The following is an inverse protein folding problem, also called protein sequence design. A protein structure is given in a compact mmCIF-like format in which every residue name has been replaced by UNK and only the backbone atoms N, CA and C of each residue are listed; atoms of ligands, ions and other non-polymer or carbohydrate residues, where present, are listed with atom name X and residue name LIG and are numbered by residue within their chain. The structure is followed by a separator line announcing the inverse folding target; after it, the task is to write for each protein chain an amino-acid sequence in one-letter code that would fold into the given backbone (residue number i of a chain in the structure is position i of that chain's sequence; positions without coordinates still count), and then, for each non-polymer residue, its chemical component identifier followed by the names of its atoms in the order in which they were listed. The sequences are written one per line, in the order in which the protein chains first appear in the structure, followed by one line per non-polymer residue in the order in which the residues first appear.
data_IF_865075766758
#
_entry.id   IF_865075766758
#
_cell.length_a   1.000
_cell.length_b   1.000
_cell.length_c   1.000
_cell.angle_alpha   90.00
_cell.angle_beta   90.00
_cell.angle_gamma   90.00
#
_symmetry.space_group_name_H-M   'P 1'
#
loop_
_entity.id
_entity.type
_entity.pdbx_description
1 polymer ?
#
# COMPACT_ATOMS: atom_id res chain seq x y z
N UNK A 1 -30.25 29.54 -23.63
CA UNK A 1 -29.14 29.22 -23.52
C UNK A 1 -29.69 28.37 -21.41
N UNK A 2 -28.74 27.44 -21.47
CA UNK A 2 -29.43 26.37 -20.42
C UNK A 2 -29.11 26.76 -19.07
N UNK A 3 -29.53 26.59 -17.54
CA UNK A 3 -29.87 27.30 -16.74
C UNK A 3 -28.40 26.29 -15.84
N UNK A 4 -27.73 26.88 -14.83
CA UNK A 4 -27.10 26.50 -14.14
C UNK A 4 -27.75 25.31 -13.76
N UNK A 5 -27.08 24.15 -13.43
CA UNK A 5 -27.19 22.90 -12.69
C UNK A 5 -26.39 22.91 -11.57
N UNK A 6 -27.10 22.11 -10.36
CA UNK A 6 -26.45 21.77 -9.16
C UNK A 6 -26.34 20.27 -9.28
N UNK A 7 -25.34 19.95 -9.22
CA UNK A 7 -24.62 18.14 -8.94
C UNK A 7 -24.30 18.16 -7.80
N UNK A 8 -24.58 17.16 -7.17
CA UNK A 8 -24.61 16.20 -6.03
C UNK A 8 -23.86 15.40 -5.77
N UNK A 9 -23.26 14.30 -7.19
CA UNK A 9 -22.80 12.87 -7.21
C UNK A 9 -23.91 12.19 -6.55
N UNK A 10 -25.15 12.59 -6.67
CA UNK A 10 -26.42 11.12 -6.52
C UNK A 10 -27.09 11.07 -7.77
N UNK A 11 -27.34 9.60 -8.05
CA UNK A 11 -28.46 9.45 -8.94
C UNK A 11 -28.16 9.95 -10.43
N UNK A 12 -28.33 10.36 -11.41
CA UNK A 12 -28.30 11.30 -12.86
C UNK A 12 -27.26 12.63 -12.41
N UNK A 13 -27.46 13.18 -11.42
CA UNK A 13 -26.63 14.87 -10.85
C UNK A 13 -25.35 14.38 -10.50
N UNK A 14 -24.49 14.01 -11.88
CA UNK A 14 -23.03 14.02 -11.25
C UNK A 14 -21.96 14.57 -12.15
N UNK A 15 -20.70 14.75 -11.42
CA UNK A 15 -20.25 15.99 -12.17
C UNK A 15 -19.97 14.96 -13.81
N UNK A 16 -19.71 13.24 -13.56
CA UNK A 16 -19.16 12.71 -14.46
C UNK A 16 -20.42 12.70 -15.84
N UNK A 17 -21.38 12.58 -15.55
CA UNK A 17 -22.27 12.64 -16.28
C UNK A 17 -22.38 13.96 -17.45
N UNK A 18 -21.95 15.65 -16.72
CA UNK A 18 -21.71 16.25 -17.44
C UNK A 18 -20.41 16.29 -18.08
N UNK A 19 -19.39 16.16 -17.56
CA UNK A 19 -18.12 16.05 -18.47
C UNK A 19 -18.42 14.97 -19.65
N UNK A 20 -18.90 13.76 -19.53
CA UNK A 20 -19.42 13.01 -20.65
C UNK A 20 -20.03 13.97 -21.71
N UNK A 21 -20.89 14.29 -21.06
CA UNK A 21 -22.07 14.92 -22.20
C UNK A 21 -21.03 15.88 -23.48
N UNK A 22 -20.72 16.72 -22.22
CA UNK A 22 -19.88 17.76 -23.05
C UNK A 22 -18.21 18.19 -23.51
N UNK A 23 -17.67 16.69 -23.02
CA UNK A 23 -16.49 16.42 -23.89
C UNK A 23 -16.45 16.06 -25.15
N UNK A 24 -15.72 16.82 -25.81
CA UNK A 24 -15.50 17.00 -27.00
C UNK A 24 -13.85 16.91 -27.86
N UNK A 25 -13.70 15.82 -28.80
CA UNK A 25 -12.70 16.59 -29.67
C UNK A 25 -12.09 17.79 -29.83
N UNK A 26 -10.76 17.63 -29.26
CA UNK A 26 -10.19 19.18 -29.03
C UNK A 26 -10.58 20.33 -28.14
N UNK A 27 -11.38 19.28 -26.71
CA UNK A 27 -11.78 20.82 -25.78
C UNK A 27 -10.38 20.58 -25.40
N UNK A 28 -10.36 21.87 -24.16
CA UNK A 28 -9.39 22.06 -23.70
C UNK A 28 -10.10 22.34 -22.15
N UNK A 29 -9.52 20.75 -21.13
CA UNK A 29 -9.46 20.62 -19.65
C UNK A 29 -8.76 21.86 -18.78
N UNK A 30 -9.19 22.58 -17.61
CA UNK A 30 -8.68 23.36 -16.62
C UNK A 30 -9.16 22.57 -15.20
N UNK A 31 -8.48 22.42 -14.51
CA UNK A 31 -8.51 21.44 -13.42
C UNK A 31 -8.00 22.18 -12.23
N UNK A 32 -8.92 22.09 -10.99
CA UNK A 32 -7.83 22.33 -9.68
C UNK A 32 -8.77 21.33 -8.83
N UNK A 33 -8.38 20.38 -8.17
CA UNK A 33 -8.65 19.49 -7.18
C UNK A 33 -7.56 19.26 -6.50
N UNK A 34 -8.15 18.72 -5.04
CA UNK A 34 -7.45 18.21 -4.23
C UNK A 34 -6.65 16.68 -4.69
N UNK A 35 -7.14 16.09 -5.10
CA UNK A 35 -6.73 14.44 -5.40
C UNK A 35 -7.08 14.10 -6.79
N UNK A 36 -6.16 13.39 -7.72
CA UNK A 36 -6.15 12.80 -8.75
C UNK A 36 -6.22 11.06 -8.90
N UNK A 37 -7.28 11.10 -9.30
CA UNK A 37 -7.40 9.18 -9.18
C UNK A 37 -7.22 8.46 -10.90
N UNK A 38 -6.57 7.72 -10.74
CA UNK A 38 -6.22 6.78 -11.99
C UNK A 38 -7.10 6.30 -12.46
N UNK A 39 -8.36 6.40 -11.85
CA UNK A 39 -10.06 5.31 -12.26
C UNK A 39 -10.50 6.55 -12.31
N UNK A 40 -10.45 7.53 -12.15
CA UNK A 40 -11.26 8.63 -13.14
C UNK A 40 -10.92 8.97 -13.79
N UNK A 41 -9.96 8.82 -14.55
CA UNK A 41 -9.20 8.75 -15.79
C UNK A 41 -9.81 7.79 -16.28
N UNK A 42 -9.44 6.22 -16.23
CA UNK A 42 -10.48 5.29 -17.16
C UNK A 42 -11.28 5.12 -16.83
N UNK A 43 -12.29 5.74 -16.52
CA UNK A 43 -13.48 5.77 -16.99
C UNK A 43 -13.88 7.11 -17.48
N UNK A 44 -13.40 7.95 -17.87
CA UNK A 44 -13.53 9.16 -18.58
C UNK A 44 -12.44 8.99 -20.39
N UNK A 45 -11.30 7.83 -20.18
CA UNK A 45 -10.45 7.67 -20.85
C UNK A 45 -10.68 7.82 -22.81
N UNK A 46 -11.65 7.34 -22.68
CA UNK A 46 -12.38 7.84 -24.36
C UNK A 46 -12.46 8.86 -24.82
N UNK A 47 -12.87 10.00 -23.81
CA UNK A 47 -13.27 11.64 -24.15
C UNK A 47 -11.79 11.94 -23.86
N UNK A 48 -10.95 11.66 -22.72
CA UNK A 48 -9.99 12.18 -22.82
C UNK A 48 -8.91 12.38 -23.11
N UNK A 49 -8.87 10.68 -23.91
CA UNK A 49 -7.43 10.99 -25.46
C UNK A 49 -8.17 12.03 -26.36
N UNK A 50 -9.24 12.27 -26.55
CA UNK A 50 -9.65 13.14 -27.80
C UNK A 50 -9.54 14.54 -27.61
N UNK A 51 -9.39 15.10 -26.41
CA UNK A 51 -9.06 16.50 -26.12
C UNK A 51 -7.95 16.50 -26.60
N UNK A 52 -7.41 18.11 -26.87
CA UNK A 52 -6.58 19.30 -27.24
C UNK A 52 -5.48 19.05 -26.03
N UNK A 53 -5.67 19.45 -24.92
CA UNK A 53 -5.00 19.59 -23.66
C UNK A 53 -5.52 19.42 -22.70
N UNK A 54 -4.89 19.14 -21.42
CA UNK A 54 -5.21 19.66 -20.05
C UNK A 54 -4.46 20.22 -19.11
N UNK A 55 -4.54 20.99 -17.83
CA UNK A 55 -4.06 21.94 -17.16
C UNK A 55 -4.68 21.25 -15.76
N UNK A 56 -3.45 20.62 -14.75
CA UNK A 56 -4.14 20.50 -13.42
C UNK A 56 -3.41 21.14 -12.63
N UNK A 57 -3.78 21.87 -11.57
CA UNK A 57 -3.63 22.21 -10.53
C UNK A 57 -3.70 21.16 -9.21
N UNK A 58 -2.58 20.80 -8.71
CA UNK A 58 -3.19 20.03 -7.03
C UNK A 58 -3.39 21.09 -6.23
N UNK A 59 -4.36 21.03 -5.34
CA UNK A 59 -4.59 21.80 -4.08
C UNK A 59 -4.08 21.94 -2.68
N UNK A 60 -3.15 20.95 -2.85
CA UNK A 60 -2.36 20.48 -1.57
C UNK A 60 -0.98 20.16 -2.02
N UNK A 61 0.16 20.64 -1.25
CA UNK A 61 1.30 21.19 -1.66
C UNK A 61 1.43 19.20 -2.14
N UNK A 62 1.81 18.63 -3.42
CA UNK A 62 1.98 17.43 -3.55
C UNK A 62 3.10 17.40 -5.02
N UNK A 63 3.84 16.73 -4.74
CA UNK A 63 5.12 15.98 -5.71
C UNK A 63 6.25 17.54 -5.80
N UNK A 64 6.10 18.60 -4.68
CA UNK A 64 7.06 19.49 -4.68
C UNK A 64 8.52 18.96 -4.23
N UNK A 65 9.05 18.98 -4.93
CA UNK A 65 10.76 18.76 -4.51
C UNK A 65 10.83 19.44 -3.15
N UNK A 66 11.33 18.74 -1.82
CA UNK A 66 11.31 19.11 -0.88
C UNK A 66 13.06 19.12 -0.59
N UNK A 67 13.42 20.10 -0.76
CA UNK A 67 15.00 20.66 -0.73
C UNK A 67 15.53 19.80 1.04
N UNK A 68 15.32 19.54 1.56
CA UNK A 68 15.58 18.73 2.85
C UNK A 68 15.70 17.63 3.67
N UNK A 69 14.82 16.60 2.59
CA UNK A 69 14.83 14.93 2.44
C UNK A 69 15.96 14.01 2.37
N UNK A 70 16.94 14.97 3.19
CA UNK A 70 18.28 13.45 2.74
C UNK A 70 17.64 11.94 2.76
N UNK A 71 17.29 11.52 2.37
CA UNK A 71 16.79 9.70 2.43
C UNK A 71 15.77 9.39 2.87
N UNK A 72 14.55 9.70 1.95
CA UNK A 72 13.62 8.71 1.61
C UNK A 72 13.54 7.18 1.48
N UNK A 73 13.88 6.26 2.41
CA UNK A 73 13.71 5.38 2.13
C UNK A 73 12.60 5.02 0.45
N UNK A 74 13.21 4.39 -0.42
CA UNK A 74 12.23 3.90 -1.72
C UNK A 74 11.43 3.18 -1.64
N UNK A 75 11.10 2.51 -0.44
CA UNK A 75 9.49 2.43 -0.15
C UNK A 75 8.99 3.03 1.13
N UNK A 76 9.11 3.95 1.34
CA UNK A 76 8.11 4.86 2.31
C UNK A 76 6.99 5.32 1.61
N UNK A 77 5.60 4.61 1.18
CA UNK A 77 4.41 5.10 0.40
C UNK A 77 3.96 6.38 1.32
N UNK A 78 5.10 7.65 1.28
CA UNK A 78 4.02 8.50 1.76
C UNK A 78 2.54 8.92 1.31
N UNK A 79 1.49 9.28 2.31
CA UNK A 79 0.25 8.98 2.46
C UNK A 79 -0.21 10.05 1.04
N UNK A 80 0.65 10.87 0.27
CA UNK A 80 0.34 11.63 -0.69
C UNK A 80 -0.34 10.58 -2.15
N UNK A 81 0.62 8.84 -2.13
CA UNK A 81 0.30 7.94 -3.12
C UNK A 81 -1.35 7.81 -2.46
N UNK A 82 -2.08 7.77 -1.88
CA UNK A 82 -3.41 6.69 -1.73
C UNK A 82 -4.30 7.30 -1.79
N UNK A 83 -4.58 8.94 -2.43
CA UNK A 83 -4.94 9.60 -3.52
C UNK A 83 -5.08 9.47 -4.77
N UNK A 84 -3.95 8.91 -5.27
CA UNK A 84 -3.77 8.22 -6.31
C UNK A 84 -4.32 7.09 -6.99
N UNK A 85 -3.95 6.07 -6.40
CA UNK A 85 -4.12 4.88 -6.72
C UNK A 85 -5.29 4.42 -5.84
N UNK A 86 -6.02 4.80 -5.36
CA UNK A 86 -7.50 4.60 -5.02
C UNK A 86 -7.89 4.91 -3.36
N UNK A 87 -9.08 5.88 -3.39
CA UNK A 87 -8.81 6.29 -2.36
C UNK A 87 -10.20 4.65 -1.53
N UNK A 88 -10.63 5.18 -0.29
CA UNK A 88 -11.88 4.29 0.29
C UNK A 88 -12.77 3.95 -0.41
N UNK A 89 -13.90 4.96 -1.39
CA UNK A 89 -14.62 4.66 -2.17
C UNK A 89 -14.52 3.51 -3.57
N UNK A 90 -12.86 3.79 -4.13
CA UNK A 90 -12.63 3.04 -5.12
C UNK A 90 -11.95 1.49 -5.31
N UNK A 91 -12.16 1.06 -3.25
CA UNK A 91 -11.66 -0.05 -3.15
C UNK A 91 -12.37 -1.24 -3.57
N UNK A 92 -13.56 -1.31 -4.45
CA UNK A 92 -13.54 -2.56 -5.35
C UNK A 92 -12.90 -2.44 -6.78
N UNK A 93 -12.76 -1.39 -7.23
CA UNK A 93 -11.95 -1.03 -8.17
C UNK A 93 -10.49 -1.56 -7.96
N UNK A 94 -9.81 -1.08 -7.09
CA UNK A 94 -8.36 -1.36 -6.77
C UNK A 94 -8.67 -3.30 -6.27
N UNK A 95 -10.00 -3.84 -6.30
CA UNK A 95 -10.14 -5.13 -6.28
C UNK A 95 -10.13 -5.68 -7.51
N UNK A 96 -10.06 -5.10 -8.58
CA UNK A 96 -9.99 -5.84 -10.22
C UNK A 96 -8.70 -5.94 -10.44
N UNK A 97 -7.34 -5.64 -9.48
CA UNK A 97 -5.70 -5.43 -9.73
C UNK A 97 -5.43 -5.11 -11.30
N UNK A 98 -6.29 -4.11 -11.95
CA UNK A 98 -6.12 -3.79 -12.88
C UNK A 98 -4.97 -2.19 -13.08
N UNK A 99 -4.41 -1.98 -11.94
CA UNK A 99 -4.11 -0.42 -11.68
C UNK A 99 -2.67 -0.26 -12.22
N UNK A 100 -1.60 -1.51 -12.35
CA UNK A 100 -0.93 -1.67 -13.34
C UNK A 100 -1.20 -0.69 -14.48
N UNK A 101 -1.87 -1.63 -15.43
CA UNK A 101 -2.47 -1.22 -16.70
C UNK A 101 -3.09 -0.46 -17.07
N UNK A 102 -3.96 0.05 -15.57
CA UNK A 102 -4.69 1.60 -16.27
C UNK A 102 -3.61 2.95 -15.85
N UNK A 103 -2.23 2.82 -15.14
CA UNK A 103 -1.71 3.63 -14.74
C UNK A 103 -0.52 3.72 -15.53
N UNK A 104 -0.51 3.00 -16.70
CA UNK A 104 0.93 3.02 -17.51
C UNK A 104 0.17 4.19 -18.76
N UNK A 105 -1.14 3.34 -18.82
CA UNK A 105 -1.48 3.86 -20.12
C UNK A 105 -2.26 5.67 -19.70
N UNK A 106 -2.08 5.93 -18.17
CA UNK A 106 -2.84 7.13 -17.61
C UNK A 106 -1.28 7.89 -17.76
N UNK A 107 -0.25 7.00 -17.08
CA UNK A 107 1.14 8.04 -17.31
C UNK A 107 1.29 8.74 -18.81
N UNK A 108 1.12 8.00 -19.81
CA UNK A 108 1.07 8.31 -21.01
C UNK A 108 0.26 9.21 -21.34
N UNK A 109 -0.66 9.47 -21.14
CA UNK A 109 -2.04 10.17 -21.18
C UNK A 109 -1.25 11.55 -20.78
N UNK A 110 -0.63 11.36 -19.77
CA UNK A 110 -0.17 12.86 -18.87
C UNK A 110 0.84 13.48 -19.50
N UNK A 111 2.03 12.14 -19.91
CA UNK A 111 3.19 13.13 -20.71
C UNK A 111 2.76 13.30 -21.81
N UNK A 112 1.76 13.29 -22.65
CA UNK A 112 1.41 14.07 -23.72
C UNK A 112 0.58 15.39 -23.86
N UNK A 113 -0.70 15.06 -23.10
CA UNK A 113 -1.40 15.54 -22.86
C UNK A 113 -1.65 16.82 -21.92
N UNK A 114 -0.59 16.84 -20.71
CA UNK A 114 -1.28 16.87 -19.35
C UNK A 114 -0.17 17.78 -18.83
N UNK A 115 -0.68 19.56 -18.30
CA UNK A 115 0.50 20.31 -17.79
C UNK A 115 0.01 19.81 -16.12
N UNK A 116 1.02 19.99 -15.10
CA UNK A 116 0.68 19.27 -13.98
C UNK A 116 1.46 20.35 -13.19
N UNK A 117 0.38 21.53 -12.24
CA UNK A 117 1.14 21.87 -11.12
C UNK A 117 0.63 21.78 -9.66
N UNK A 118 1.33 21.97 -9.21
CA UNK A 118 0.80 22.32 -7.34
C UNK A 118 0.80 23.83 -6.54
N UNK A 119 -0.02 23.88 -5.57
CA UNK A 119 0.07 24.87 -5.01
C UNK A 119 1.48 25.02 -4.09
N UNK A 120 1.93 25.60 -4.14
CA UNK A 120 3.42 25.77 -3.05
C UNK A 120 3.03 25.41 -1.59
N UNK A 121 2.22 26.13 -0.98
CA UNK A 121 1.31 26.21 0.03
C UNK A 121 0.07 25.75 0.44
N UNK A 122 -0.07 25.00 1.72
CA UNK A 122 -1.84 24.46 1.73
C UNK A 122 -2.18 25.72 2.22
N UNK A 123 -3.63 26.08 1.77
CA UNK A 123 -4.87 27.03 1.92
C UNK A 123 -6.11 26.65 1.60
N UNK A 124 -7.01 26.28 2.76
CA UNK A 124 -8.25 25.58 2.82
C UNK A 124 -9.50 26.77 1.56
N UNK A 125 -8.83 27.44 1.30
CA UNK A 125 -9.40 28.80 0.73
C UNK A 125 -9.58 28.67 -0.83
N UNK A 126 -8.48 27.59 -1.13
CA UNK A 126 -8.45 27.00 -2.94
C UNK A 126 -9.49 26.70 -3.12
N UNK A 127 -9.65 27.23 -4.39
CA UNK A 127 -11.45 26.82 -5.07
C UNK A 127 -10.82 25.27 -5.58
N UNK A 128 -12.11 24.78 -6.37
CA UNK A 128 -11.78 23.42 -6.52
C UNK A 128 -13.02 23.95 -7.63
N UNK A 129 -12.41 23.41 -9.19
CA UNK A 129 -13.24 23.50 -10.43
C UNK A 129 -12.98 22.77 -11.12
N UNK A 130 -13.20 22.28 -12.03
CA UNK A 130 -13.32 22.00 -13.34
C UNK A 130 -14.13 22.86 -14.57
N UNK A 131 -12.86 23.52 -15.34
CA UNK A 131 -13.38 24.56 -16.63
C UNK A 131 -13.09 23.88 -18.00
N UNK A 132 -14.02 23.46 -18.95
CA UNK A 132 -14.16 22.74 -19.75
C UNK A 132 -14.46 23.71 -21.53
N UNK A 133 -13.25 23.91 -21.89
CA UNK A 133 -13.44 24.79 -22.91
C UNK A 133 -13.38 24.29 -24.36
N UNK A 134 -14.09 24.85 -25.02
CA UNK A 134 -14.79 23.66 -26.62
C UNK A 134 -14.27 25.23 -27.40
N UNK A 135 -14.52 25.22 -29.10
CA UNK A 135 -14.92 25.47 -29.76
C UNK A 135 -15.99 26.56 -30.06
N UNK A 136 -17.22 25.65 -29.89
CA UNK A 136 -18.40 25.98 -30.24
C UNK A 136 -18.64 26.98 -28.04
N UNK A 137 -18.97 27.80 -27.95
CA UNK A 137 -19.69 28.24 -26.92
C UNK A 137 -20.01 28.28 -26.27
N UNK A 138 -21.42 27.19 -26.44
CA UNK A 138 -22.15 26.58 -25.82
C UNK A 138 -21.83 25.56 -25.19
N UNK A 139 -20.82 24.47 -25.61
CA UNK A 139 -20.65 23.37 -24.78
C UNK A 139 -19.52 23.84 -24.22
N UNK A 140 -19.10 25.18 -23.75
CA UNK A 140 -18.41 25.91 -22.40
C UNK A 140 -18.74 25.41 -21.36
N UNK A 141 -18.34 24.17 -20.56
CA UNK A 141 -19.05 24.48 -18.93
C UNK A 141 -17.83 24.65 -18.21
N UNK A 142 -18.02 25.04 -16.80
CA UNK A 142 -17.20 25.46 -15.57
C UNK A 142 -18.43 24.54 -14.51
N UNK A 143 -17.74 23.83 -13.95
CA UNK A 143 -18.09 23.18 -12.63
C UNK A 143 -17.20 23.39 -11.60
N UNK A 144 -17.82 23.94 -10.17
CA UNK A 144 -17.11 24.79 -9.18
C UNK A 144 -18.19 23.79 -7.78
N UNK A 145 -17.46 24.36 -6.80
CA UNK A 145 -17.78 23.84 -5.50
C UNK A 145 -16.98 22.86 -4.85
N UNK A 146 -16.97 21.58 -4.63
CA UNK A 146 -16.35 20.41 -4.10
C UNK A 146 -15.96 19.31 -4.61
N UNK A 147 -15.76 19.49 -6.10
CA UNK A 147 -15.59 18.60 -7.57
C UNK A 147 -14.04 18.42 -7.01
N UNK A 148 -13.59 16.42 -7.08
CA UNK A 148 -11.98 16.27 -7.11
C UNK A 148 -12.93 15.27 -8.37
N UNK A 149 -10.98 15.38 -9.22
CA UNK A 149 -10.63 14.57 -9.83
C UNK A 149 -10.69 12.83 -9.87
N UNK A 150 -11.33 12.36 -8.52
CA UNK A 150 -11.91 11.09 -8.27
C UNK A 150 -13.04 10.45 -8.61
N UNK A 151 -13.21 9.09 -8.30
CA UNK A 151 -14.22 8.50 -8.70
C UNK A 151 -15.51 8.85 -8.18
N UNK A 152 -15.41 8.96 -6.55
CA UNK A 152 -16.22 9.18 -5.56
C UNK A 152 -16.48 10.99 -6.12
N UNK A 153 -15.73 12.22 -6.35
CA UNK A 153 -15.96 13.47 -6.52
C UNK A 153 -16.20 13.38 -7.67
N UNK A 154 -15.83 13.04 -8.94
CA UNK A 154 -16.72 12.84 -10.28
C UNK A 154 -18.24 11.98 -10.21
N UNK A 155 -18.66 11.78 -8.74
CA UNK A 155 -20.04 10.96 -8.93
C UNK A 155 -19.88 9.38 -9.80
N UNK A 156 -18.78 8.78 -9.92
CA UNK A 156 -18.71 7.32 -10.27
C UNK A 156 -18.69 6.35 -9.88
N UNK A 157 -18.53 6.31 -8.20
CA UNK A 157 -18.65 5.66 -7.31
C UNK A 157 -19.05 6.46 -6.26
N UNK A 158 -20.22 5.27 -5.53
CA UNK A 158 -21.38 5.93 -4.49
C UNK A 158 -20.15 6.22 -3.42
N UNK A 159 -20.10 7.14 -2.99
CA UNK A 159 -20.07 7.83 -1.64
C UNK A 159 -21.00 8.45 -0.34
N UNK A 160 -20.20 8.68 0.75
CA UNK A 160 -20.96 9.35 1.72
C UNK A 160 -20.51 11.25 1.74
N UNK A 161 -19.51 11.13 0.93
CA UNK A 161 -19.38 12.99 0.66
C UNK A 161 -20.22 13.43 0.28
N UNK A 162 -20.59 14.72 0.75
CA UNK A 162 -21.51 15.77 0.69
C UNK A 162 -20.96 17.22 -0.07
N UNK A 163 -21.04 16.22 -1.18
CA UNK A 163 -20.72 17.08 -2.36
C UNK A 163 -21.70 18.16 -3.46
N UNK A 164 -21.22 19.30 -3.30
CA UNK A 164 -22.21 20.36 -3.59
C UNK A 164 -21.72 21.21 -4.89
N UNK A 165 -21.91 20.97 -6.16
CA UNK A 165 -21.20 21.30 -6.97
C UNK A 165 -22.28 21.99 -8.02
N UNK A 166 -21.62 23.18 -8.41
CA UNK A 166 -22.81 24.00 -9.63
C UNK A 166 -21.84 23.87 -11.24
N UNK A 167 -23.00 23.29 -11.93
CA UNK A 167 -22.20 23.07 -13.40
C UNK A 167 -23.08 24.58 -13.89
N UNK A 168 -22.41 25.67 -14.27
CA UNK A 168 -22.45 26.83 -15.98
C UNK A 168 -22.19 26.24 -17.01
N UNK A 169 -23.31 26.98 -17.66
CA UNK A 169 -23.08 26.41 -18.87
C UNK A 169 -23.00 28.07 -19.95
N UNK A 170 -22.25 27.76 -20.93
CA UNK A 170 -22.06 28.72 -22.12
C UNK A 170 -20.98 29.78 -21.65
N UNK A 171 -20.34 30.07 -22.53
CA UNK A 171 -19.06 30.56 -22.50
C UNK A 171 -18.70 32.11 -21.61
N UNK A 172 -20.11 32.88 -22.00
CA UNK A 172 -20.26 33.91 -21.29
C UNK A 172 -20.00 34.04 -19.61
N UNK A 173 -20.78 32.96 -19.00
CA UNK A 173 -20.23 32.21 -18.22
C UNK A 173 -19.20 31.63 -17.09
N UNK A 174 -18.61 30.84 -18.22
CA UNK A 174 -17.38 30.24 -18.29
C UNK A 174 -16.05 31.16 -18.02
N UNK A 175 -16.09 32.24 -19.29
CA UNK A 175 -14.77 32.71 -19.24
C UNK A 175 -14.67 33.16 -17.84
N UNK A 176 -14.77 33.87 -16.93
CA UNK A 176 -14.43 34.63 -15.29
C UNK A 176 -14.13 33.39 -14.63
N UNK A 177 -14.70 32.17 -14.45
CA UNK A 177 -13.70 30.75 -13.91
C UNK A 177 -12.22 30.59 -14.46
N UNK A 178 -12.05 30.43 -15.69
CA UNK A 178 -11.14 30.71 -16.80
C UNK A 178 -10.36 31.53 -16.28
N UNK A 179 -10.82 32.93 -16.64
CA UNK A 179 -9.53 34.08 -15.81
C UNK A 179 -9.40 34.01 -14.96
N UNK A 180 -9.79 33.14 -13.38
CA UNK A 180 -9.56 32.98 -12.33
C UNK A 180 -8.48 31.89 -12.54
N UNK A 181 -8.65 30.71 -13.22
CA UNK A 181 -7.75 29.50 -13.63
C UNK A 181 -6.25 30.11 -13.20
N UNK A 182 -6.04 30.98 -15.12
CA UNK A 182 -5.24 31.62 -15.06
C UNK A 182 -4.77 32.38 -14.59
N UNK A 183 -5.12 33.26 -13.56
CA UNK A 183 -4.18 34.12 -12.45
C UNK A 183 -3.49 33.58 -11.79
N UNK A 184 -3.91 32.01 -11.30
CA UNK A 184 -3.20 30.88 -10.41
C UNK A 184 -2.57 30.30 -11.24
N UNK A 185 -2.73 30.03 -12.36
CA UNK A 185 -1.91 29.02 -12.88
C UNK A 185 -0.72 29.57 -13.56
N UNK A 186 -0.47 31.03 -13.72
CA UNK A 186 0.56 31.57 -13.89
C UNK A 186 1.19 32.41 -13.05
N UNK A 187 0.63 32.19 -11.91
CA UNK A 187 1.31 33.10 -10.59
C UNK A 187 2.64 31.69 -10.15
N UNK A 188 3.88 32.29 -10.55
CA UNK A 188 5.00 31.12 -9.93
C UNK A 188 5.37 31.51 -8.69
N UNK A 189 4.58 32.33 -7.94
CA UNK A 189 4.62 32.39 -6.27
C UNK A 189 3.90 31.00 -5.65
N UNK A 190 2.75 31.57 -6.29
CA UNK A 190 1.61 30.60 -5.97
C UNK A 190 1.41 28.96 -6.44
N UNK A 191 1.87 28.40 -7.66
CA UNK A 191 2.16 27.70 -7.82
C UNK A 191 3.22 26.79 -8.46
N UNK A 192 3.69 25.61 -8.75
CA UNK A 192 5.39 24.77 -8.89
C UNK A 192 4.95 23.82 -10.22
N UNK A 193 5.64 23.88 -11.38
CA UNK A 193 5.26 22.62 -12.36
C UNK A 193 6.33 21.52 -11.45
N UNK A 194 5.16 20.28 -11.59
CA UNK A 194 5.58 18.84 -10.89
C UNK A 194 5.03 17.87 -11.40
N UNK A 195 5.26 18.03 -12.62
CA UNK A 195 5.07 17.22 -13.68
C UNK A 195 5.71 15.94 -13.97
N UNK A 196 7.28 16.05 -14.00
CA UNK A 196 7.95 14.88 -13.81
C UNK A 196 8.00 13.89 -12.26
N UNK A 197 7.90 14.63 -11.44
CA UNK A 197 7.73 13.93 -10.13
C UNK A 197 6.34 13.19 -10.11
N UNK A 198 5.41 13.63 -10.48
CA UNK A 198 3.82 13.45 -10.42
C UNK A 198 4.00 11.80 -11.55
N UNK A 199 4.76 11.86 -12.73
CA UNK A 199 5.02 10.93 -13.63
C UNK A 199 6.02 10.08 -13.27
N UNK A 200 6.71 9.89 -12.29
CA UNK A 200 7.74 9.34 -11.44
C UNK A 200 7.19 8.80 -10.50
N UNK A 201 6.37 8.95 -9.70
CA UNK A 201 5.38 8.25 -8.72
C UNK A 201 4.55 7.73 -9.59
N UNK A 202 3.72 7.99 -10.43
CA UNK A 202 2.83 6.79 -11.43
C UNK A 202 3.74 5.65 -11.70
N UNK A 203 4.94 5.58 -12.30
CA UNK A 203 6.23 4.65 -12.59
C UNK A 203 6.09 3.37 -11.59
N UNK A 204 6.11 4.03 -10.06
CA UNK A 204 6.37 2.91 -9.39
C UNK A 204 5.15 2.12 -8.78
N UNK A 205 4.14 1.98 -9.55
CA UNK A 205 3.07 1.22 -9.37
C UNK A 205 2.68 0.35 -10.98
N UNK A 206 3.71 0.38 -11.66
CA UNK A 206 3.62 -0.46 -12.74
C UNK A 206 4.95 -1.06 -13.30
N UNK A 207 5.99 -0.61 -12.12
CA UNK A 207 7.53 -1.34 -11.83
C UNK A 207 6.92 -2.68 -12.08
N UNK A 208 7.88 -3.44 -12.95
CA UNK A 208 8.07 -4.77 -12.96
C UNK A 208 9.08 -4.89 -11.31
N UNK A 209 8.70 -6.10 -10.50
CA UNK A 209 9.53 -6.42 -9.60
C UNK A 209 9.56 -7.57 -9.82
N UNK A 210 10.79 -7.85 -9.86
CA UNK A 210 11.36 -9.88 -10.43
C UNK A 210 10.87 -10.59 -9.23
N UNK A 211 9.94 -11.83 -9.60
CA UNK A 211 9.87 -12.69 -8.76
C UNK A 211 10.54 -13.17 -7.44
N UNK A 212 12.17 -12.77 -7.65
CA UNK A 212 13.14 -13.21 -6.53
C UNK A 212 12.81 -12.22 -5.28
N UNK A 213 12.69 -10.87 -5.90
CA UNK A 213 12.07 -9.48 -4.92
C UNK A 213 10.88 -10.14 -4.12
N UNK A 214 10.09 -10.34 -4.51
CA UNK A 214 8.67 -10.45 -4.12
C UNK A 214 9.07 -11.69 -3.11
N UNK A 215 9.48 -12.65 -3.30
CA UNK A 215 10.22 -14.00 -2.09
C UNK A 215 10.72 -13.40 -1.71
N UNK A 216 11.72 -12.80 -1.23
CA UNK A 216 12.68 -12.34 -0.23
C UNK A 216 11.76 -11.32 0.11
N UNK A 217 11.22 -10.29 0.16
CA UNK A 217 10.07 -9.27 0.55
C UNK A 217 8.99 -9.78 1.29
N UNK A 218 8.39 -11.16 0.60
CA UNK A 218 7.13 -11.91 1.69
C UNK A 218 7.89 -12.69 2.85
N UNK A 219 8.88 -13.25 2.25
CA UNK A 219 9.68 -13.89 3.64
C UNK A 219 10.31 -13.00 4.61
N UNK A 220 11.00 -11.24 4.74
CA UNK A 220 10.98 -10.37 4.97
C UNK A 220 9.89 -9.93 6.31
N UNK A 221 8.93 -9.98 5.31
CA UNK A 221 7.59 -9.13 5.87
C UNK A 221 6.60 -11.01 6.91
N UNK A 222 6.65 -11.55 6.28
CA UNK A 222 6.49 -13.08 7.11
C UNK A 222 7.25 -13.24 8.65
N UNK A 223 8.39 -13.02 8.26
CA UNK A 223 9.29 -13.57 9.31
C UNK A 223 10.00 -12.41 10.62
N UNK A 224 9.79 -10.74 9.90
CA UNK A 224 10.27 -9.97 10.94
C UNK A 224 9.72 -9.97 11.98
N UNK A 225 8.87 -9.94 12.24
CA UNK A 225 8.45 -10.11 13.80
C UNK A 225 8.70 -11.01 14.46
N UNK A 226 9.05 -12.35 14.05
CA UNK A 226 9.99 -13.89 14.53
C UNK A 226 11.49 -13.18 14.59
N UNK A 227 11.74 -12.52 13.79
CA UNK A 227 13.11 -11.84 13.97
C UNK A 227 13.34 -11.46 15.59
N UNK A 228 12.82 -9.99 15.57
CA UNK A 228 12.31 -9.30 16.78
C UNK A 228 12.03 -10.13 17.89
N UNK A 229 11.45 -10.74 17.77
CA UNK A 229 11.07 -11.79 19.36
C UNK A 229 11.86 -12.79 19.47
N UNK A 230 13.19 -12.73 18.68
CA UNK A 230 13.81 -14.19 19.21
C UNK A 230 15.42 -13.15 19.60
N UNK A 231 15.13 -12.11 20.35
CA UNK A 231 16.03 -10.98 21.77
C UNK A 231 16.44 -12.07 22.32
N UNK A 232 18.09 -11.89 22.59
CA UNK A 232 19.03 -12.33 22.63
C UNK A 232 18.92 -13.26 24.84
N UNK A 233 17.75 -12.54 24.97
CA UNK A 233 17.64 -12.67 26.19
C UNK A 233 16.76 -13.89 26.20
N UNK A 234 15.90 -14.89 25.95
CA UNK A 234 15.16 -15.96 25.77
C UNK A 234 16.24 -16.78 25.27
N UNK A 235 17.16 -16.57 24.85
CA UNK A 235 18.25 -17.88 24.17
C UNK A 235 18.29 -19.00 25.93
N UNK A 236 18.26 -20.36 25.95
CA UNK A 236 18.57 -21.30 26.48
C UNK A 236 19.80 -20.69 27.09
N UNK A 237 20.12 -20.57 28.75
CA UNK A 237 21.03 -19.74 29.52
C UNK A 237 22.49 -21.26 28.31
N UNK A 238 23.08 -20.90 27.57
CA UNK A 238 24.13 -21.47 26.78
C UNK A 238 25.34 -21.32 27.78
N UNK A 239 25.18 -21.01 29.26
CA UNK A 239 26.54 -21.59 29.86
C UNK A 239 25.99 -22.52 30.59
N UNK A 240 25.28 -23.64 30.62
CA UNK A 240 25.18 -25.20 31.19
C UNK A 240 26.42 -26.24 30.20
N UNK A 241 27.11 -25.53 29.13
CA UNK A 241 27.31 -26.52 28.58
C UNK A 241 26.66 -27.65 27.20
N UNK A 242 25.29 -27.42 27.72
CA UNK A 242 24.56 -28.26 26.49
C UNK A 242 24.95 -28.32 25.32
N UNK A 243 25.33 -27.30 24.69
CA UNK A 243 25.72 -27.40 23.29
C UNK A 243 27.50 -28.66 22.75
N UNK A 244 27.80 -28.50 24.18
CA UNK A 244 28.80 -29.75 23.97
C UNK A 244 28.69 -31.16 24.26
N UNK A 245 27.39 -31.36 24.57
CA UNK A 245 27.07 -32.40 24.73
C UNK A 245 26.86 -33.58 24.05
N UNK A 246 27.05 -35.02 23.97
CA UNK A 246 27.16 -35.44 22.88
C UNK A 246 25.84 -35.79 21.98
N UNK A 247 24.75 -35.30 22.83
CA UNK A 247 23.23 -35.74 22.11
C UNK A 247 23.29 -34.46 20.78
N UNK A 248 23.54 -33.24 21.82
CA UNK A 248 23.81 -32.02 21.10
C UNK A 248 24.01 -32.09 19.57
N UNK A 249 25.51 -32.70 19.67
CA UNK A 249 26.51 -33.01 18.28
C UNK A 249 26.13 -34.24 17.13
N UNK A 250 25.01 -34.60 18.15
CA UNK A 250 24.48 -35.81 16.92
C UNK A 250 23.03 -35.29 16.26
N UNK A 251 22.68 -34.21 16.50
CA UNK A 251 21.58 -33.69 15.88
C UNK A 251 21.93 -33.01 14.63
N UNK A 252 20.67 -33.20 14.03
CA UNK A 252 20.89 -32.10 12.69
C UNK A 252 20.36 -30.29 13.27
N UNK A 253 21.21 -29.74 12.06
CA UNK A 253 20.45 -28.50 12.35
C UNK A 253 19.18 -28.14 12.72
N UNK A 254 18.07 -28.43 12.05
CA UNK A 254 16.89 -28.36 11.71
C UNK A 254 15.96 -29.05 13.52
N UNK A 255 16.64 -29.98 13.83
CA UNK A 255 16.69 -30.53 14.93
C UNK A 255 16.94 -29.91 16.70
N UNK A 256 18.22 -29.39 15.98
CA UNK A 256 18.94 -27.80 17.22
C UNK A 256 18.13 -26.84 17.25
N UNK A 257 17.65 -26.20 16.24
CA UNK A 257 16.37 -25.08 16.07
C UNK A 257 15.18 -25.60 16.97
N UNK A 258 14.69 -26.95 16.58
CA UNK A 258 13.21 -27.67 17.52
C UNK A 258 13.66 -27.76 18.61
N UNK A 259 14.73 -27.91 19.12
CA UNK A 259 15.03 -28.40 20.81
C UNK A 259 15.55 -26.87 21.15
N UNK A 260 15.75 -25.93 20.72
CA UNK A 260 15.86 -24.92 21.33
C UNK A 260 14.77 -24.12 21.52
N UNK A 261 13.87 -24.03 20.38
CA UNK A 261 12.26 -23.66 20.26
C UNK A 261 11.57 -24.21 20.93
N UNK A 262 11.66 -25.29 21.50
CA UNK A 262 11.08 -26.08 22.61
C UNK A 262 11.07 -25.87 23.48
N UNK A 263 12.71 -25.58 23.90
CA UNK A 263 12.79 -25.20 25.64
C UNK A 263 12.41 -23.67 26.00
N UNK A 264 12.33 -22.99 25.03
CA UNK A 264 11.88 -21.51 24.73
C UNK A 264 10.50 -21.09 25.11
N UNK A 265 10.13 -22.41 24.55
CA UNK A 265 8.51 -22.11 24.58
C UNK A 265 8.03 -22.82 26.07
N UNK A 266 8.84 -24.08 26.81
CA UNK A 266 8.93 -24.47 28.12
C UNK A 266 8.86 -23.82 28.47
N UNK A 267 10.03 -22.83 28.72
CA UNK A 267 10.34 -21.96 29.81
C UNK A 267 9.73 -20.36 29.81
N UNK A 268 8.49 -20.30 28.20
CA UNK A 268 7.50 -19.04 28.31
C UNK A 268 6.28 -19.30 28.87
N UNK A 269 6.15 -20.74 28.76
CA UNK A 269 4.42 -21.31 28.22
C UNK A 269 4.26 -22.63 29.23
N UNK A 270 5.25 -22.90 29.94
CA UNK A 270 4.62 -24.40 30.82
C UNK A 270 4.45 -25.35 29.97
N UNK A 271 4.73 -25.42 29.03
CA UNK A 271 3.98 -26.69 28.02
C UNK A 271 4.91 -26.41 26.65
N UNK A 272 5.31 -27.60 25.74
CA UNK A 272 5.31 -27.29 24.22
C UNK A 272 4.93 -29.14 23.92
N UNK A 273 4.08 -28.76 22.51
CA UNK A 273 3.90 -29.92 21.85
C UNK A 273 5.36 -30.11 20.83
N UNK A 274 6.03 -31.17 20.64
CA UNK A 274 6.66 -31.44 19.29
C UNK A 274 6.32 -32.57 18.01
N UNK A 275 5.78 -31.74 17.22
CA UNK A 275 4.64 -32.88 16.40
C UNK A 275 5.38 -33.05 15.24
N UNK A 276 6.49 -33.51 14.95
CA UNK A 276 7.42 -33.94 13.83
C UNK A 276 7.00 -34.76 13.24
N UNK A 277 6.97 -35.06 11.46
CA UNK A 277 6.86 -36.24 11.15
C UNK A 277 7.69 -37.65 11.66
N UNK A 278 7.13 -39.01 10.76
CA UNK A 278 7.51 -40.03 11.30
C UNK A 278 9.03 -40.12 10.60
N UNK A 279 10.06 -40.39 11.27
CA UNK A 279 11.48 -40.36 11.32
C UNK A 279 12.27 -39.26 10.96
N UNK A 280 11.89 -38.28 11.82
CA UNK A 280 12.08 -36.81 11.71
C UNK A 280 13.60 -36.81 13.14
N UNK A 281 12.93 -37.77 13.83
CA UNK A 281 13.90 -38.14 15.11
C UNK A 281 13.42 -37.02 15.93
N UNK A 282 12.20 -37.45 16.32
CA UNK A 282 11.56 -36.50 17.66
C UNK A 282 12.00 -37.05 18.98
N UNK A 283 12.57 -38.18 19.24
CA UNK A 283 13.07 -39.28 20.11
C UNK A 283 14.06 -38.44 20.84
N UNK A 284 15.51 -38.27 19.70
CA UNK A 284 16.48 -37.74 19.86
C UNK A 284 16.42 -35.99 19.77
N UNK A 285 15.71 -35.41 19.49
CA UNK A 285 15.09 -33.71 20.01
C UNK A 285 14.37 -34.36 21.40
N UNK A 286 13.51 -34.84 21.77
CA UNK A 286 13.38 -34.84 23.00
C UNK A 286 14.28 -35.27 24.42
N UNK A 287 15.20 -36.49 23.80
CA UNK A 287 16.26 -36.68 24.42
C UNK A 287 17.67 -35.69 24.68
N UNK A 288 17.38 -34.23 23.87
CA UNK A 288 18.57 -33.56 24.36
C UNK A 288 17.80 -32.52 24.58
N UNK A 289 16.12 -32.32 24.89
CA UNK A 289 15.24 -31.31 25.74
C UNK A 289 15.74 -31.98 27.05
N UNK A 290 15.17 -33.23 27.23
CA UNK A 290 15.77 -33.85 28.45
C UNK A 290 17.10 -33.38 29.08
N UNK A 291 18.09 -33.92 28.70
CA UNK A 291 19.34 -33.76 28.73
C UNK A 291 19.76 -31.97 29.24
N UNK A 292 19.10 -30.98 28.57
CA UNK A 292 19.27 -29.64 29.41
C UNK A 292 18.72 -29.29 30.27
N UNK A 293 17.78 -29.68 30.91
CA UNK A 293 17.12 -30.00 32.24
C UNK A 293 17.54 -30.51 32.88
N UNK A 294 18.53 -31.96 32.78
CA UNK A 294 18.80 -32.58 34.09
C UNK A 294 20.04 -31.74 33.69
N UNK A 295 21.01 -31.36 32.80
CA UNK A 295 22.08 -30.21 33.43
C UNK A 295 21.80 -28.79 34.47
N UNK A 296 20.47 -29.14 34.52
CA UNK A 296 19.93 -27.87 35.67
C UNK A 296 19.57 -28.27 37.11
N UNK A 297 19.54 -29.49 37.02
CA UNK A 297 19.32 -30.32 38.26
C UNK A 297 18.33 -30.62 38.43
N UNK A 298 17.40 -30.63 37.10
CA UNK A 298 15.98 -30.76 37.06
C UNK A 298 15.40 -31.86 37.39
N UNK A 299 14.36 -32.31 37.87
CA UNK A 299 13.68 -34.01 37.95
C UNK A 299 12.81 -34.45 36.76
N UNK A 300 12.96 -34.99 36.00
CA UNK A 300 12.48 -35.81 34.48
C UNK A 300 11.76 -36.93 35.13
N UNK A 301 10.64 -37.16 34.22
CA UNK A 301 9.59 -37.94 34.62
C UNK A 301 9.49 -38.39 32.76
N UNK A 302 9.78 -39.47 32.55
CA UNK A 302 9.13 -40.19 30.83
C UNK A 302 7.96 -41.48 31.26
N UNK A 303 7.11 -40.41 30.21
CA UNK A 303 5.83 -41.73 30.32
C UNK A 303 5.46 -41.91 28.88
N UNK A 304 5.69 -42.82 28.59
CA UNK A 304 5.43 -43.67 27.18
C UNK A 304 4.66 -44.95 27.26
N UNK A 305 3.84 -45.23 26.23
CA UNK A 305 3.03 -46.63 25.92
C UNK A 305 3.66 -47.54 26.20
N UNK A 306 2.91 -48.68 26.53
CA UNK A 306 4.16 -50.08 26.73
C UNK A 306 4.63 -50.83 25.93
N UNK A 307 4.21 -50.23 24.51
CA UNK A 307 5.21 -50.55 23.53
C UNK A 307 6.35 -49.94 22.77
N UNK A 308 6.55 -49.13 23.43
CA UNK A 308 7.77 -47.70 23.21
C UNK A 308 8.45 -48.27 24.64
N UNK A 309 8.22 -48.91 25.92
CA UNK A 309 8.95 -48.92 27.32
C UNK A 309 10.74 -49.74 26.81
N UNK A 310 10.40 -50.38 26.07
CA UNK A 310 12.17 -50.97 26.03
C UNK A 310 13.00 -50.07 25.25
N UNK A 311 12.72 -49.41 23.75
CA UNK A 311 13.16 -48.14 23.21
C UNK A 311 13.94 -47.24 23.74
N UNK A 312 12.65 -46.36 24.89
CA UNK A 312 13.53 -45.75 25.74
C UNK A 312 14.29 -46.22 26.79
N UNK A 313 13.94 -47.28 27.28
CA UNK A 313 14.82 -47.81 28.07
C UNK A 313 16.62 -47.96 27.77
N UNK A 314 16.45 -48.71 26.41
CA UNK A 314 17.97 -48.53 26.20
C UNK A 314 19.00 -47.04 26.09
N UNK A 315 18.21 -45.78 26.17
CA UNK A 315 18.82 -44.67 26.19
C UNK A 315 19.03 -44.24 27.98
N UNK A 316 18.41 -44.83 28.89
CA UNK A 316 18.35 -45.10 30.43
C UNK A 316 19.59 -45.75 30.54
N UNK A 317 20.08 -46.85 30.18
CA UNK A 317 20.57 -48.36 30.66
C UNK A 317 22.12 -47.96 30.13
N UNK A 318 22.68 -47.05 29.35
CA UNK A 318 24.19 -46.82 29.17
C UNK A 318 24.48 -46.01 30.33
N UNK A 319 25.16 -46.39 31.16
CA UNK A 319 25.86 -45.72 32.24
C UNK A 319 27.21 -44.40 31.98
N UNK A 320 27.12 -44.09 30.54
CA UNK A 320 27.70 -42.54 30.75
C UNK A 320 26.86 -41.35 30.12
N UNK A 321 25.48 -41.48 30.54
CA UNK A 321 24.40 -40.77 30.35
C UNK A 321 23.19 -41.11 30.86
N UNK A 322 23.41 -40.18 32.36
CA UNK A 322 21.93 -39.70 32.73
C UNK A 322 21.56 -40.61 33.80
N UNK A 323 20.81 -39.70 35.04
CA UNK A 323 19.75 -40.58 36.32
C UNK A 323 20.58 -41.08 37.80
N UNK A 324 21.18 -40.27 38.32
CA UNK A 324 20.78 -39.96 39.52
C UNK A 324 20.38 -38.30 39.60
#
# INVERSE_FOLDING_TARGET
MKPPKSLNNKNQDTVFNELNEYLTFNSRLSVISGSFSIYAYNKLKNKLNDIDNMRFIFTEPSFIKNKDNTETREYEIKDISKDIFGNKYELRLKNEMTQGAITRECAEWIKDKVEVKSYINSNPAYPRMIHLGNKEDEKCISINGTVDFTSDGLGITPSNRQDNNTCMYGKTWTDSQLMIFEQQWNDTQLVEDVKDEFLKHLQTMYAENSPEFIYYYSMYHLFNDYLHNTDKNTLPKTETGFKETKIWNTLYKFQQDAVMGAIDKIEKYNGCIIADSVGLGKTYTALAIMKYYQLRNDRILVLVPKKLRDNWTVYIKNDNVIFF
#
